data_IF_281791804680
#
_entry.id   IF_281791804680
#
_cell.length_a   1.000
_cell.length_b   1.000
_cell.length_c   1.000
_cell.angle_alpha   90.00
_cell.angle_beta   90.00
_cell.angle_gamma   90.00
#
_symmetry.space_group_name_H-M   'P 1'
#
loop_
_entity.id
_entity.type
_entity.pdbx_description
1 polymer ?
#
# COMPACT_ATOMS: atom_id res chain seq x y z
N UNK A 1 1.86 6.17 -6.31
CA UNK A 1 2.72 4.95 -6.59
C UNK A 1 3.04 4.25 -5.99
N UNK A 2 3.98 2.72 -6.08
CA UNK A 2 4.14 1.77 -5.23
C UNK A 2 5.27 2.02 -4.41
N UNK A 3 5.28 1.49 -2.89
CA UNK A 3 6.14 2.10 -1.83
C UNK A 3 7.22 0.96 -1.63
N UNK A 4 6.00 -0.15 -0.62
CA UNK A 4 6.63 -0.97 -0.05
C UNK A 4 5.81 -2.38 -0.28
N UNK A 5 6.45 -3.56 -0.04
CA UNK A 5 6.37 -4.67 0.06
C UNK A 5 6.33 -5.81 0.80
N UNK A 6 5.39 -6.97 1.32
CA UNK A 6 5.49 -7.86 1.44
C UNK A 6 5.15 -9.19 0.79
N UNK A 7 5.70 -10.10 1.03
CA UNK A 7 5.23 -11.48 0.52
C UNK A 7 4.96 -12.42 1.34
N UNK A 8 3.26 -13.58 1.50
CA UNK A 8 3.07 -13.69 2.05
C UNK A 8 3.74 -15.65 1.75
N UNK A 9 3.07 -16.62 3.23
CA UNK A 9 3.73 -17.70 2.37
C UNK A 9 2.98 -18.89 1.08
N UNK A 10 1.90 -17.69 0.87
CA UNK A 10 1.16 -18.49 -0.25
C UNK A 10 1.62 -18.20 -1.60
N UNK A 11 2.74 -17.24 -1.63
CA UNK A 11 3.32 -16.56 -2.19
C UNK A 11 2.55 -14.82 -3.50
N UNK A 12 1.50 -14.64 -2.01
CA UNK A 12 0.79 -14.01 -2.67
C UNK A 12 1.71 -11.78 -2.15
N UNK A 13 1.43 -11.33 -2.56
CA UNK A 13 2.39 -9.98 -2.25
C UNK A 13 1.27 -8.98 -1.45
N UNK A 14 1.75 -8.72 -0.81
CA UNK A 14 0.88 -7.57 -0.53
C UNK A 14 1.84 -5.76 -1.07
N UNK A 15 1.30 -4.93 -0.45
CA UNK A 15 1.83 -3.80 -1.44
C UNK A 15 0.92 -2.36 -1.24
N UNK A 16 2.01 -1.01 -0.81
CA UNK A 16 0.96 0.04 -0.33
C UNK A 16 2.21 0.83 -1.87
N UNK A 17 0.68 1.38 -2.29
CA UNK A 17 0.73 2.65 -3.06
C UNK A 17 0.37 3.84 -2.14
N UNK A 18 1.25 4.53 -2.04
CA UNK A 18 2.00 5.87 -1.84
C UNK A 18 0.53 6.74 -1.87
N UNK A 19 0.58 7.03 -2.79
CA UNK A 19 -1.05 7.65 -3.81
C UNK A 19 -1.33 7.34 -5.33
N UNK A 20 -2.61 7.50 -5.21
CA UNK A 20 -3.12 6.88 -6.54
C UNK A 20 -3.27 8.13 -8.02
N UNK A 21 -2.89 9.78 -7.08
CA UNK A 21 -2.78 10.66 -7.68
C UNK A 21 -1.72 11.13 -8.32
N UNK A 22 -0.62 11.17 -8.02
CA UNK A 22 0.73 12.14 -7.83
C UNK A 22 1.51 10.70 -7.96
N UNK A 23 2.89 11.53 -8.74
CA UNK A 23 3.87 10.59 -8.89
C UNK A 23 4.36 10.84 -7.82
N UNK A 24 5.96 9.84 -8.20
CA UNK A 24 6.94 10.11 -6.66
C UNK A 24 7.79 11.55 -6.57
N UNK A 25 7.67 12.16 -8.27
CA UNK A 25 8.49 13.41 -8.01
C UNK A 25 7.41 14.44 -7.48
N UNK A 26 6.26 14.30 -7.42
CA UNK A 26 5.19 15.14 -6.95
C UNK A 26 4.58 14.46 -5.55
N UNK A 27 5.40 14.22 -5.04
CA UNK A 27 4.94 13.72 -3.24
C UNK A 27 4.63 14.37 -2.14
N UNK A 28 5.05 15.65 -2.55
CA UNK A 28 4.94 17.08 -1.75
C UNK A 28 3.01 17.16 -2.04
N UNK A 29 2.67 17.59 -3.36
CA UNK A 29 1.47 17.59 -3.45
C UNK A 29 0.73 16.85 -2.88
N UNK A 30 0.76 15.64 -2.50
CA UNK A 30 -0.01 14.91 -1.54
C UNK A 30 -0.23 15.24 -0.10
N UNK A 31 0.95 15.46 0.48
CA UNK A 31 1.48 15.96 1.41
C UNK A 31 -0.04 17.59 1.71
N UNK A 32 0.55 18.15 0.90
CA UNK A 32 -0.23 19.59 0.38
C UNK A 32 -1.66 19.58 0.59
N UNK A 33 -1.99 18.45 -0.43
CA UNK A 33 -3.50 17.92 -0.67
C UNK A 33 -4.22 17.68 0.83
N UNK A 34 -3.57 16.88 1.58
CA UNK A 34 -4.23 16.46 2.74
C UNK A 34 -5.07 15.92 2.43
N UNK A 35 -4.88 14.83 1.55
CA UNK A 35 -6.51 13.91 0.88
C UNK A 35 -5.38 12.46 0.96
N UNK A 36 -6.41 11.25 1.58
CA UNK A 36 -5.96 10.12 1.44
C UNK A 36 -5.84 9.48 0.60
N UNK A 37 -5.24 9.54 -0.63
CA UNK A 37 -4.83 8.78 -1.85
C UNK A 37 -4.40 8.01 -1.75
N UNK A 38 -3.76 6.80 -0.72
CA UNK A 38 -2.99 5.67 -0.22
C UNK A 38 -3.78 4.69 -0.57
N UNK A 39 -3.25 3.81 -0.99
CA UNK A 39 -4.55 2.35 -1.08
C UNK A 39 -2.98 0.77 -0.22
N UNK A 40 -3.73 0.21 -0.15
CA UNK A 40 -2.93 -1.11 0.24
C UNK A 40 -3.15 -2.27 -0.57
N UNK A 41 -2.85 -2.78 -1.85
CA UNK A 41 -3.26 -3.67 -2.71
C UNK A 41 -2.41 -5.53 -1.95
N UNK A 42 -3.33 -6.02 -2.92
CA UNK A 42 -2.90 -7.49 -3.13
C UNK A 42 -2.61 -8.14 -4.23
N UNK A 43 -1.89 -8.71 -4.93
CA UNK A 43 -1.18 -9.45 -5.81
C UNK A 43 -1.11 -10.85 -5.88
N UNK A 44 -2.25 -11.30 -6.56
CA UNK A 44 -2.41 -13.07 -6.36
C UNK A 44 -1.53 -13.73 -7.55
N UNK A 45 -0.47 -14.15 -7.52
CA UNK A 45 0.64 -14.89 -8.85
C UNK A 45 0.06 -15.99 -9.50
N UNK A 46 -1.13 -16.83 -8.59
CA UNK A 46 -1.55 -17.82 -9.13
C UNK A 46 -2.87 -17.67 -10.27
N UNK A 47 -2.98 -16.12 -10.15
CA UNK A 47 -4.36 -15.72 -11.25
C UNK A 47 -4.09 -14.29 -11.89
N UNK A 48 -2.97 -14.09 -11.22
CA UNK A 48 -2.15 -12.84 -12.36
C UNK A 48 -3.44 -11.39 -11.99
N UNK A 49 -3.61 -11.54 -10.84
CA UNK A 49 -4.70 -10.29 -10.46
C UNK A 49 -4.52 -9.78 -9.14
N UNK A 50 -4.55 -8.22 -9.40
CA UNK A 50 -4.32 -7.30 -8.46
C UNK A 50 -6.07 -7.22 -7.66
N UNK A 51 -5.85 -6.90 -6.12
CA UNK A 51 -6.94 -6.40 -5.49
C UNK A 51 -6.82 -5.40 -4.74
N UNK A 52 -7.93 -4.72 -4.41
CA UNK A 52 -8.04 -3.87 -3.45
C UNK A 52 -8.30 -4.83 -1.88
N UNK A 53 -7.10 -4.00 -0.91
CA UNK A 53 -7.25 -4.39 0.20
C UNK A 53 -7.89 -3.18 1.44
N UNK A 54 -7.58 -2.02 0.92
CA UNK A 54 -7.86 -1.01 2.03
C UNK A 54 -7.48 0.46 1.08
N UNK A 55 -8.12 1.22 1.36
CA UNK A 55 -8.45 2.52 0.76
C UNK A 55 -8.30 3.58 1.52
N UNK A 56 -8.29 4.66 1.29
CA UNK A 56 -8.18 6.12 1.72
C UNK A 56 -7.16 6.02 2.99
N UNK A 57 -6.23 5.79 2.78
CA UNK A 57 -4.84 5.82 3.80
C UNK A 57 -3.86 7.54 2.93
N UNK A 58 -3.64 7.97 4.44
CA UNK A 58 -2.54 9.11 4.23
C UNK A 58 -1.21 8.94 3.71
N UNK A 59 -0.47 8.82 2.25
CA UNK A 59 0.56 8.32 2.14
C UNK A 59 1.14 7.01 2.80
N UNK A 60 0.48 5.92 1.70
CA UNK A 60 0.65 4.68 2.84
C UNK A 60 2.25 4.75 2.11
N UNK A 61 3.12 3.73 3.14
CA UNK A 61 4.75 3.99 3.07
C UNK A 61 4.86 2.66 3.52
N UNK A 62 4.52 2.01 4.05
CA UNK A 62 5.07 0.55 4.93
C UNK A 62 4.01 -0.80 4.76
N UNK A 63 4.18 -1.67 4.72
CA UNK A 63 3.25 -2.39 4.93
C UNK A 63 4.09 -4.41 5.69
N UNK A 64 4.04 -4.18 6.82
CA UNK A 64 4.53 -5.70 7.55
C UNK A 64 3.45 -6.92 7.55
N UNK A 65 3.43 -8.16 7.55
CA UNK A 65 3.07 -8.65 7.44
C UNK A 65 3.27 -9.78 9.41
N UNK A 66 2.27 -10.24 9.87
CA UNK A 66 2.14 -11.02 10.91
C UNK A 66 2.94 -11.85 10.68
N UNK A 67 3.72 -12.55 11.61
CA UNK A 67 4.10 -14.06 12.02
C UNK A 67 3.57 -15.35 11.27
N UNK A 68 2.08 -15.13 11.75
CA UNK A 68 1.06 -15.87 11.69
C UNK A 68 -0.08 -15.77 10.53
N UNK A 69 0.27 -14.72 9.98
CA UNK A 69 -0.13 -14.24 8.93
C UNK A 69 -1.86 -13.95 8.65
N UNK A 70 -1.70 -13.41 10.03
CA UNK A 70 -3.58 -12.99 10.82
C UNK A 70 -3.61 -11.11 10.38
N UNK A 71 -2.75 -10.92 10.65
CA UNK A 71 -2.58 -9.46 10.33
C UNK A 71 -1.72 -8.68 8.84
N UNK A 72 -2.31 -7.48 9.00
CA UNK A 72 -1.02 -6.69 8.18
C UNK A 72 -1.23 -5.17 9.30
N UNK A 73 0.15 -4.85 8.98
CA UNK A 73 0.01 -3.47 9.55
C UNK A 73 1.04 -2.46 8.93
N UNK A 74 -0.23 -1.16 8.36
CA UNK A 74 0.05 -0.24 7.24
C UNK A 74 0.60 1.61 8.07
N UNK A 75 1.72 1.96 7.21
CA UNK A 75 2.04 3.16 7.72
C UNK A 75 1.82 3.88 6.74
N UNK A 76 0.96 4.92 7.39
CA UNK A 76 0.65 6.27 7.13
C UNK A 76 1.82 7.30 7.40
N UNK A 77 2.14 8.09 6.44
CA UNK A 77 3.23 8.79 6.94
C UNK A 77 3.22 10.01 7.41
N UNK A 78 1.85 10.65 7.43
CA UNK A 78 0.93 11.41 8.13
C UNK A 78 -0.57 11.63 7.45
N UNK A 79 -0.88 12.48 8.78
CA UNK A 79 -2.51 12.48 8.84
C UNK A 79 -3.16 14.09 9.44
#
# INVERSE_FOLDING_TARGET
>A
FANDVIEASDGSLYFTVSSTKFTPAEYYLDLVSGEPHGVLLKYDPSTNQTSLVLDGLYFANGVALSEDERFLVVCESWK
#
